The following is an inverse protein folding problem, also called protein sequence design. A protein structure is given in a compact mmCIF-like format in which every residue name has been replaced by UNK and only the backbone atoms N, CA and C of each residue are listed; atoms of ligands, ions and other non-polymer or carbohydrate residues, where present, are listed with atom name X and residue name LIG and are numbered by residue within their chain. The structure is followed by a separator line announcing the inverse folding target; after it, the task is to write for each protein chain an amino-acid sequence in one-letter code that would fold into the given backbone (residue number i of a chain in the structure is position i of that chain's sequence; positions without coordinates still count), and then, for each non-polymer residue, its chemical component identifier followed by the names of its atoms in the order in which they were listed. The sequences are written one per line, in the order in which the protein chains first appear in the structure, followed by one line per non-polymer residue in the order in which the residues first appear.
data_IF_708356332099
#
_entry.id   IF_708356332099
#
_cell.length_a   1.000
_cell.length_b   1.000
_cell.length_c   1.000
_cell.angle_alpha   90.00
_cell.angle_beta   90.00
_cell.angle_gamma   90.00
#
_symmetry.space_group_name_H-M   'P 1'
#
loop_
_entity.id
_entity.type
_entity.pdbx_description
1 polymer ?
#
# COMPACT_ATOMS: atom_id res chain seq x y z
N UNK A 1 21.49 -8.99 -20.44
CA UNK A 1 20.69 -8.86 -18.88
C UNK A 1 20.91 -7.96 -18.22
N UNK A 2 19.89 -6.60 -18.15
CA UNK A 2 20.18 -5.49 -17.59
C UNK A 2 20.33 -5.50 -16.14
N UNK A 3 21.29 -5.05 -15.51
CA UNK A 3 21.59 -4.48 -13.95
C UNK A 3 20.78 -4.15 -13.57
N UNK A 4 20.10 -4.56 -12.34
CA UNK A 4 18.87 -4.53 -11.36
C UNK A 4 19.90 -3.65 -10.48
N UNK A 5 19.95 -1.67 -10.93
CA UNK A 5 20.34 -1.25 -10.28
C UNK A 5 19.62 -1.29 -8.72
N UNK A 6 20.77 -1.89 -7.59
CA UNK A 6 20.02 -2.10 -6.24
C UNK A 6 19.91 -0.85 -5.32
N UNK A 7 18.40 -0.52 -5.63
CA UNK A 7 18.31 0.88 -5.33
C UNK A 7 18.80 0.59 -3.60
N UNK A 8 19.62 1.62 -2.70
CA UNK A 8 19.95 1.27 -1.64
C UNK A 8 18.91 2.72 -0.90
N UNK A 9 18.07 2.18 -0.33
CA UNK A 9 17.38 3.18 0.75
C UNK A 9 18.24 3.62 1.53
N UNK A 10 18.92 5.13 1.64
CA UNK A 10 19.54 5.88 2.26
C UNK A 10 18.49 6.33 3.63
N UNK A 11 19.10 6.73 4.69
CA UNK A 11 18.25 7.26 6.25
C UNK A 11 17.52 8.62 5.23
N UNK A 12 18.04 9.47 4.18
CA UNK A 12 17.75 11.06 3.86
C UNK A 12 16.66 10.26 2.87
N UNK A 13 16.73 9.37 2.48
CA UNK A 13 15.77 8.84 1.53
C UNK A 13 14.51 8.04 2.24
N UNK A 14 14.52 7.53 3.11
CA UNK A 14 13.58 7.14 3.80
C UNK A 14 12.76 8.28 5.14
N UNK A 15 13.23 9.27 5.12
CA UNK A 15 12.96 10.69 6.15
C UNK A 15 12.28 11.35 5.17
N UNK A 16 12.60 11.28 3.75
CA UNK A 16 11.95 12.22 2.93
C UNK A 16 10.50 11.69 2.41
N UNK A 17 11.02 9.89 2.22
CA UNK A 17 9.45 9.52 1.97
C UNK A 17 8.62 9.25 3.37
N UNK A 18 8.66 9.24 4.53
CA UNK A 18 7.81 9.54 5.32
C UNK A 18 6.91 10.98 5.95
N UNK A 19 8.15 11.82 5.46
CA UNK A 19 7.55 13.25 5.32
C UNK A 19 6.76 13.84 4.47
N UNK A 20 6.92 13.21 2.98
CA UNK A 20 6.35 13.46 1.96
C UNK A 20 4.75 12.13 2.10
N UNK A 21 4.37 11.18 2.79
CA UNK A 21 3.91 10.55 3.02
C UNK A 21 2.47 10.74 4.13
N UNK A 22 3.19 11.72 5.28
CA UNK A 22 2.38 12.61 6.42
C UNK A 22 1.89 13.34 5.48
N UNK A 23 2.10 14.72 4.92
CA UNK A 23 1.99 15.64 4.03
C UNK A 23 0.60 15.34 3.46
N UNK A 24 0.53 13.93 2.82
CA UNK A 24 0.05 12.86 1.60
C UNK A 24 -1.94 12.79 2.55
N UNK A 25 -1.16 12.17 3.85
CA UNK A 25 -2.51 11.35 4.45
C UNK A 25 -3.61 12.14 4.53
N UNK A 26 -4.24 11.16 4.86
CA UNK A 26 -5.76 11.47 5.15
C UNK A 26 -6.43 10.05 5.94
N UNK A 27 -7.40 10.04 7.09
CA UNK A 27 -8.39 9.57 7.66
C UNK A 27 -8.95 9.28 6.79
N UNK A 28 -8.83 8.72 5.71
CA UNK A 28 -9.83 8.14 4.90
C UNK A 28 -9.53 7.00 3.95
N UNK A 29 -10.06 6.14 3.23
CA UNK A 29 -9.59 4.78 3.50
C UNK A 29 -8.36 4.44 2.70
N UNK A 30 -8.16 5.34 1.82
CA UNK A 30 -6.76 4.98 0.81
C UNK A 30 -6.23 5.72 0.84
N UNK A 31 -5.77 6.65 1.87
CA UNK A 31 -4.58 7.40 2.37
C UNK A 31 -4.28 7.97 3.57
N UNK A 32 -4.64 7.06 4.34
CA UNK A 32 -3.82 6.62 5.56
C UNK A 32 -2.42 6.41 5.66
N UNK A 33 -1.48 7.23 6.23
CA UNK A 33 -0.08 7.37 6.27
C UNK A 33 0.53 6.24 5.69
N UNK A 34 0.67 5.23 6.53
CA UNK A 34 1.24 3.92 6.57
C UNK A 34 0.66 3.16 4.72
N UNK A 35 -0.50 3.98 4.18
CA UNK A 35 -0.80 3.07 2.69
C UNK A 35 -0.05 4.49 1.65
N UNK A 36 -0.13 5.90 2.17
CA UNK A 36 0.73 6.51 1.70
C UNK A 36 2.64 6.03 1.44
N UNK A 37 2.76 6.01 2.93
CA UNK A 37 4.46 5.41 3.12
C UNK A 37 4.63 4.06 2.66
N UNK A 38 3.77 3.15 2.77
CA UNK A 38 4.53 2.17 1.63
C UNK A 38 3.82 1.89 0.29
N UNK A 39 3.62 3.49 -0.27
CA UNK A 39 3.06 3.89 -1.85
C UNK A 39 2.00 2.77 -2.08
N UNK A 40 1.09 2.34 -1.62
CA UNK A 40 -0.12 1.43 -1.99
C UNK A 40 -1.09 2.01 -3.18
N UNK A 41 -0.96 1.42 -4.01
CA UNK A 41 -1.88 1.92 -5.41
C UNK A 41 -3.50 0.89 -5.25
N UNK A 42 -4.37 1.18 -5.06
CA UNK A 42 -5.51 0.58 -4.78
C UNK A 42 -6.34 0.66 -6.17
N UNK A 43 -6.94 -0.76 -6.99
CA UNK A 43 -7.56 -1.14 -7.61
C UNK A 43 -8.81 -1.41 -7.98
N UNK A 44 -9.52 -1.50 -8.27
CA UNK A 44 -11.29 -2.17 -7.79
C UNK A 44 -11.88 -2.48 -8.98
N UNK A 45 -12.43 -3.91 -9.06
CA UNK A 45 -13.44 -4.19 -9.75
C UNK A 45 -14.71 -4.54 -9.53
N UNK A 46 -15.88 -4.29 -9.44
CA UNK A 46 -16.65 -3.96 -8.85
C UNK A 46 -17.59 -5.17 -9.81
N UNK A 47 -17.26 -5.62 -11.28
CA UNK A 47 -17.81 -6.73 -11.31
C UNK A 47 -17.30 -7.89 -10.69
N UNK A 48 -15.63 -8.61 -11.27
CA UNK A 48 -15.17 -9.51 -10.25
C UNK A 48 -15.32 -9.18 -8.59
N UNK A 49 -15.88 -8.21 -8.23
CA UNK A 49 -15.37 -7.89 -6.51
C UNK A 49 -14.42 -7.90 -5.99
N UNK A 50 -13.24 -7.51 -6.50
CA UNK A 50 -11.87 -7.68 -6.70
C UNK A 50 -11.35 -6.47 -5.90
N UNK A 51 -10.66 -6.25 -5.00
CA UNK A 51 -9.71 -5.38 -4.74
C UNK A 51 -8.24 -5.71 -5.03
N UNK A 52 -7.55 -4.84 -5.41
CA UNK A 52 -5.79 -5.23 -5.86
C UNK A 52 -5.34 -3.52 -5.36
N UNK A 53 -4.23 -4.13 -4.36
CA UNK A 53 -3.37 -3.21 -3.78
C UNK A 53 -2.17 -3.60 -4.38
N UNK A 54 -1.23 -3.18 -4.99
CA UNK A 54 0.43 -2.81 -5.55
C UNK A 54 1.03 -2.67 -4.98
N UNK A 55 1.83 -2.68 -4.09
CA UNK A 55 3.61 -1.29 -3.87
C UNK A 55 5.01 -1.97 -3.98
N UNK A 56 5.71 -0.94 -4.64
CA UNK A 56 7.25 -1.55 -4.76
C UNK A 56 7.81 -1.90 -3.30
N UNK A 57 8.40 -3.34 -4.04
CA UNK A 57 9.01 -4.03 -2.77
C UNK A 57 10.49 -3.17 -2.94
N UNK A 58 10.79 -3.16 -1.45
CA UNK A 58 11.25 -1.87 -0.92
C UNK A 58 12.07 -2.71 0.46
N UNK A 59 13.63 -1.96 1.20
CA UNK A 59 13.99 -2.76 1.88
C UNK A 59 13.28 -2.26 3.48
N UNK A 60 12.52 -1.37 3.41
CA UNK A 60 11.22 -1.19 4.49
C UNK A 60 10.19 -2.21 4.74
N UNK A 61 10.26 -2.89 3.49
CA UNK A 61 9.43 -4.70 3.83
C UNK A 61 10.03 -5.08 4.08
N UNK A 62 11.47 -5.48 4.39
CA UNK A 62 12.05 -6.54 4.79
C UNK A 62 12.16 -7.07 6.09
N UNK A 63 12.02 -8.06 5.99
CA UNK A 63 12.57 -9.16 7.93
C UNK A 63 14.14 -8.81 7.61
N UNK A 64 14.12 -9.13 8.68
CA UNK A 64 16.13 -9.51 9.38
C UNK A 64 16.74 -10.26 8.32
N UNK A 65 15.96 -10.89 7.31
CA UNK A 65 16.53 -12.02 6.47
C UNK A 65 16.64 -11.73 4.99
N UNK A 66 16.37 -10.67 5.20
CA UNK A 66 16.65 -9.40 3.81
C UNK A 66 15.46 -10.13 2.75
N UNK A 67 14.16 -11.04 3.15
CA UNK A 67 12.60 -11.15 2.29
C UNK A 67 12.20 -10.54 2.73
N UNK A 68 10.97 -9.89 2.42
CA UNK A 68 9.75 -9.41 2.65
C UNK A 68 8.94 -10.12 3.51
N UNK A 69 8.81 -9.18 4.45
CA UNK A 69 8.38 -9.51 5.96
C UNK A 69 6.93 -10.35 5.81
N UNK A 70 6.32 -11.62 6.27
CA UNK A 70 5.30 -12.26 6.46
C UNK A 70 4.42 -11.14 6.68
N UNK A 71 4.60 -10.49 7.63
CA UNK A 71 3.52 -9.30 8.34
C UNK A 71 3.06 -8.23 7.01
N UNK A 72 4.01 -7.74 5.69
CA UNK A 72 3.34 -7.59 5.04
C UNK A 72 2.75 -7.66 4.19
N UNK A 73 2.71 -9.14 3.99
CA UNK A 73 1.70 -9.53 3.11
C UNK A 73 0.21 -9.49 3.82
N UNK A 74 0.65 -10.04 5.23
CA UNK A 74 -1.14 -10.19 5.68
C UNK A 74 -1.73 -8.85 5.98
N UNK A 75 -0.77 -7.81 6.14
CA UNK A 75 -1.15 -6.35 6.48
C UNK A 75 -2.08 -5.94 4.89
N UNK A 76 -1.25 -6.42 3.62
CA UNK A 76 -1.88 -5.78 2.27
C UNK A 76 -3.35 -6.69 2.17
N UNK A 77 -3.36 -7.89 2.53
CA UNK A 77 -4.20 -8.93 2.81
C UNK A 77 -5.40 -8.31 3.32
N UNK A 78 -5.19 -8.26 4.73
CA UNK A 78 -6.16 -7.33 5.69
C UNK A 78 -6.78 -6.06 5.22
N UNK A 79 -5.87 -4.90 4.48
CA UNK A 79 -6.41 -3.93 4.21
C UNK A 79 -7.45 -3.98 2.94
N UNK A 80 -7.00 -5.33 1.55
CA UNK A 80 -7.52 -4.95 0.81
C UNK A 80 -9.10 -5.62 1.30
N UNK A 81 -8.89 -6.93 2.34
CA UNK A 81 -10.37 -7.42 2.65
C UNK A 81 -11.65 -6.24 3.35
N UNK A 82 -10.95 -5.61 4.74
CA UNK A 82 -11.55 -4.15 4.53
C UNK A 82 -12.17 -3.32 3.60
N UNK A 83 -11.29 -2.74 2.54
CA UNK A 83 -11.54 -2.27 1.15
C UNK A 83 -13.26 -3.08 0.76
N UNK A 84 -12.74 -4.51 0.55
CA UNK A 84 -14.10 -4.90 -0.39
C UNK A 84 -15.25 -5.08 0.92
N UNK A 85 -15.08 -5.50 2.27
CA UNK A 85 -16.28 -5.13 3.46
C UNK A 85 -16.53 -3.61 3.34
N UNK A 86 -15.84 -2.75 3.15
CA UNK A 86 -16.26 -1.31 2.94
C UNK A 86 -17.61 -1.00 2.16
N UNK A 87 -16.82 -1.15 0.46
CA UNK A 87 -17.30 -1.01 -0.14
C UNK A 87 -18.54 -1.64 -0.37
N UNK A 88 -19.05 -2.89 0.21
CA UNK A 88 -20.09 -3.63 -0.02
C UNK A 88 -21.07 -3.11 1.19
N UNK A 89 -20.57 -2.46 2.46
CA UNK A 89 -21.85 -1.39 3.11
C UNK A 89 -22.25 -0.58 2.46
N UNK A 90 -21.42 0.36 1.58
CA UNK A 90 -22.03 1.43 0.64
C UNK A 90 -22.42 1.13 -0.35
N UNK A 91 -24.06 1.44 -0.35
CA UNK A 91 -25.14 2.21 -1.43
C UNK A 91 -24.57 2.09 -2.82
N UNK A 92 -25.24 1.81 -4.05
CA UNK A 92 -24.57 1.45 -4.99
C UNK A 92 -24.54 3.20 -5.69
N UNK A 93 -24.87 4.25 -5.19
CA UNK A 93 -24.79 5.38 -5.72
C UNK A 93 -23.72 6.12 -5.31
N UNK A 94 -22.88 5.41 -4.06
CA UNK A 94 -21.88 5.84 -3.55
C UNK A 94 -20.59 5.04 -3.65
N UNK A 95 -20.25 4.42 -4.74
CA UNK A 95 -19.07 3.67 -5.05
C UNK A 95 -18.20 4.41 -6.07
N UNK A 96 -16.62 4.89 -5.35
CA UNK A 96 -16.04 5.26 -5.41
C UNK A 96 -16.12 6.19 -7.01
N UNK A 97 -15.96 7.35 -6.56
CA UNK A 97 -15.91 8.66 -7.69
C UNK A 97 -13.98 8.34 -8.16
#
# INVERSE_FOLDING_TARGET
MTEAQEFQWTKEALQRRAAEAWEEAALTPERVFLFRFLQFQFTYDDTRRECRIECPVTPVLYNPLGMVHGGIYTYIADTAIGHLIFGIRRPRMLRWN
#
